data_IF_988907270126
#
_entry.id   IF_988907270126
#
_cell.length_a   1.000
_cell.length_b   1.000
_cell.length_c   1.000
_cell.angle_alpha   90.00
_cell.angle_beta   90.00
_cell.angle_gamma   90.00
#
_symmetry.space_group_name_H-M   'P 1'
#
loop_
_entity.id
_entity.type
_entity.pdbx_description
1 polymer ?
#
# COMPACT_ATOMS: atom_id res chain seq x y z
N UNK A 1 -6.85 5.36 19.94
CA UNK A 1 -7.11 4.17 19.21
C UNK A 1 -6.69 4.76 17.43
N UNK A 2 -5.90 3.42 17.01
CA UNK A 2 -5.06 3.64 16.07
C UNK A 2 -6.22 3.26 14.90
N UNK A 3 -5.48 4.24 13.80
CA UNK A 3 -5.94 3.72 12.61
C UNK A 3 -4.87 2.94 11.36
N UNK A 4 -5.85 2.08 10.61
CA UNK A 4 -5.16 1.67 9.20
C UNK A 4 -5.06 2.49 8.54
N UNK A 5 -3.58 2.56 8.33
CA UNK A 5 -2.83 3.38 6.78
C UNK A 5 -2.64 2.55 5.88
N UNK A 6 -3.50 2.66 4.74
CA UNK A 6 -2.84 2.99 3.46
C UNK A 6 -2.41 3.70 2.44
N UNK A 7 -1.57 3.36 1.97
CA UNK A 7 -0.53 4.27 0.64
C UNK A 7 -0.82 3.69 -0.50
N UNK A 8 -1.33 4.27 -1.91
CA UNK A 8 -1.37 4.13 -3.29
C UNK A 8 -0.71 4.49 -3.76
N UNK A 9 0.36 4.10 -4.80
CA UNK A 9 0.70 5.20 -5.38
C UNK A 9 -0.37 5.07 -7.08
N UNK A 10 -0.32 5.92 -7.78
CA UNK A 10 -1.50 6.64 -8.65
C UNK A 10 -0.84 7.10 -9.65
N UNK A 11 -1.41 6.51 -11.12
CA UNK A 11 -0.55 7.71 -12.54
C UNK A 11 -1.12 8.79 -12.64
N UNK A 12 -2.77 8.87 -11.91
CA UNK A 12 -3.68 10.04 -12.87
C UNK A 12 -4.13 10.66 -11.03
N UNK A 13 -3.27 11.56 -10.37
CA UNK A 13 -3.97 11.96 -9.31
C UNK A 13 -5.10 12.57 -8.71
N UNK A 14 -5.81 13.28 -10.23
CA UNK A 14 -7.02 14.01 -10.15
C UNK A 14 -8.03 12.45 -10.57
N UNK A 15 -7.50 12.03 -11.47
CA UNK A 15 -9.02 11.02 -11.25
C UNK A 15 -8.95 9.76 -10.38
N UNK A 16 -7.93 9.51 -9.77
CA UNK A 16 -7.78 8.77 -8.31
C UNK A 16 -8.43 9.56 -7.20
N UNK A 17 -8.08 10.91 -7.35
CA UNK A 17 -9.29 11.65 -6.22
C UNK A 17 -10.51 11.56 -6.45
N UNK A 18 -10.98 11.85 -7.27
CA UNK A 18 -12.78 12.23 -7.93
C UNK A 18 -13.10 10.38 -7.51
N UNK A 19 -12.56 9.56 -7.61
CA UNK A 19 -12.96 7.89 -7.47
C UNK A 19 -12.99 8.31 -5.86
N UNK A 20 -11.99 8.19 -5.53
CA UNK A 20 -11.55 7.72 -4.09
C UNK A 20 -12.48 8.72 -3.04
N UNK A 21 -12.66 9.98 -3.47
CA UNK A 21 -14.06 11.04 -2.58
C UNK A 21 -15.25 9.95 -3.13
N UNK A 22 -15.85 9.70 -4.11
CA UNK A 22 -16.88 9.03 -4.14
C UNK A 22 -17.24 7.59 -3.41
N UNK A 23 -15.93 7.06 -4.17
CA UNK A 23 -15.61 5.76 -2.87
C UNK A 23 -16.05 5.80 -1.70
N UNK A 24 -15.42 7.02 -1.19
CA UNK A 24 -15.63 7.12 0.59
C UNK A 24 -16.84 8.00 0.66
N UNK A 25 -17.24 8.43 0.12
CA UNK A 25 -18.47 9.78 0.52
C UNK A 25 -17.88 11.01 1.40
N UNK A 26 -16.40 11.37 0.99
CA UNK A 26 -15.76 12.46 1.54
C UNK A 26 -14.67 13.14 1.12
N UNK A 27 -14.51 14.02 1.28
CA UNK A 27 -13.45 15.18 0.37
C UNK A 27 -11.88 14.74 0.99
N UNK A 28 -11.21 14.95 0.72
CA UNK A 28 -9.61 14.85 1.01
C UNK A 28 -9.49 16.06 2.26
N UNK A 29 -8.89 15.22 2.97
CA UNK A 29 -8.34 16.06 4.32
C UNK A 29 -6.83 17.26 4.24
N UNK A 30 -6.12 16.56 2.99
CA UNK A 30 -4.59 17.00 2.52
C UNK A 30 -4.95 16.87 1.21
N UNK A 31 -5.01 18.22 0.39
CA UNK A 31 -4.45 18.06 -1.39
C UNK A 31 -3.13 18.62 -1.42
N UNK A 32 -2.18 18.10 -2.23
CA UNK A 32 -1.28 18.67 -3.02
C UNK A 32 -1.43 18.25 -4.47
N UNK A 33 0.21 18.77 -4.88
CA UNK A 33 -0.07 18.81 -6.19
C UNK A 33 0.22 17.40 -6.70
N UNK A 34 0.92 16.38 -5.51
CA UNK A 34 1.72 15.30 -5.91
C UNK A 34 1.13 14.11 -5.08
N UNK A 35 0.20 14.45 -4.02
CA UNK A 35 0.22 14.09 -2.84
C UNK A 35 -1.84 14.36 -2.47
N UNK A 36 -2.44 13.33 -2.22
CA UNK A 36 -3.97 13.45 -1.40
C UNK A 36 -4.08 12.48 -0.24
N UNK A 37 -4.69 13.06 0.67
CA UNK A 37 -4.93 12.12 1.90
C UNK A 37 -6.47 12.28 2.15
N UNK A 38 -6.74 11.15 2.78
CA UNK A 38 -8.39 11.24 3.25
C UNK A 38 -8.28 10.55 4.88
N UNK A 39 -8.86 10.95 6.24
CA UNK A 39 -8.40 10.80 7.46
C UNK A 39 -10.07 10.29 7.79
N UNK A 40 -10.74 9.46 7.29
CA UNK A 40 -12.31 8.58 7.90
C UNK A 40 -11.99 7.91 8.95
N UNK A 41 -13.48 8.19 9.68
CA UNK A 41 -13.67 7.58 11.06
C UNK A 41 -14.58 6.00 10.74
N UNK A 42 -15.30 5.39 9.78
CA UNK A 42 -15.87 4.60 9.58
C UNK A 42 -15.12 4.56 7.77
N UNK A 43 -14.66 3.40 7.62
CA UNK A 43 -13.61 2.50 8.11
C UNK A 43 -12.57 3.57 8.90
N UNK A 44 -12.64 3.36 10.04
CA UNK A 44 -11.52 4.75 10.83
C UNK A 44 -9.76 3.89 10.07
N UNK A 45 -9.80 4.54 8.87
CA UNK A 45 -8.18 4.45 7.87
C UNK A 45 -8.19 6.25 8.05
N UNK A 46 -6.76 5.92 7.83
CA UNK A 46 -5.79 7.32 7.10
C UNK A 46 -4.98 6.63 5.39
N UNK A 47 -6.42 7.20 4.36
CA UNK A 47 -6.26 6.74 3.58
C UNK A 47 -5.36 7.53 2.51
N UNK A 48 -4.02 7.24 1.86
CA UNK A 48 -3.14 8.22 0.89
C UNK A 48 -3.44 7.77 -0.33
N UNK A 49 -2.78 9.12 -1.31
CA UNK A 49 -2.19 8.52 -2.83
C UNK A 49 -1.45 9.49 -2.91
N UNK A 50 0.06 9.18 -3.64
CA UNK A 50 0.64 10.05 -4.26
C UNK A 50 0.89 9.56 -6.03
N UNK A 51 1.71 10.36 -6.41
CA UNK A 51 1.74 9.55 -8.14
C UNK A 51 3.18 9.11 -8.30
N UNK A 52 3.34 7.50 -8.64
CA UNK A 52 4.19 7.36 -8.83
C UNK A 52 5.24 7.38 -8.85
N UNK A 53 5.66 8.58 -9.60
CA UNK A 53 7.47 9.61 -9.20
C UNK A 53 7.78 9.44 -8.35
N UNK A 54 7.05 10.01 -7.40
CA UNK A 54 7.38 10.25 -6.02
C UNK A 54 7.87 9.21 -5.26
N UNK A 55 6.47 8.27 -4.94
CA UNK A 55 6.50 7.19 -4.05
C UNK A 55 7.68 6.02 -4.40
N UNK A 56 7.97 5.69 -5.49
CA UNK A 56 8.83 4.78 -6.47
C UNK A 56 9.18 4.65 -7.61
N UNK A 57 10.23 5.67 -8.12
CA UNK A 57 10.90 5.93 -9.50
C UNK A 57 11.07 4.79 -9.84
N UNK A 58 10.31 5.19 -11.42
CA UNK A 58 10.51 3.42 -12.09
C UNK A 58 9.46 2.28 -11.61
N UNK A 59 8.47 2.72 -10.63
CA UNK A 59 7.85 1.91 -9.50
C UNK A 59 6.36 1.35 -10.74
N UNK A 60 5.53 0.48 -10.15
CA UNK A 60 3.93 0.71 -10.84
C UNK A 60 3.06 1.32 -9.69
N UNK A 61 2.21 1.65 -10.43
CA UNK A 61 0.84 1.99 -9.77
C UNK A 61 -0.01 0.92 -9.00
N UNK A 62 -0.24 1.36 -7.55
CA UNK A 62 -0.96 0.54 -6.69
C UNK A 62 -0.69 0.44 -5.45
N UNK A 63 -0.47 -0.52 -4.81
CA UNK A 63 -0.31 -0.54 -3.23
C UNK A 63 1.12 -0.41 -2.73
N UNK A 64 1.46 1.12 -2.72
CA UNK A 64 2.70 1.43 -2.47
C UNK A 64 3.25 0.62 -0.56
N UNK A 65 1.96 0.82 0.08
CA UNK A 65 2.86 0.19 1.13
C UNK A 65 1.41 0.20 2.52
N UNK A 66 1.23 -0.85 3.43
CA UNK A 66 0.47 -0.25 4.62
C UNK A 66 1.19 0.12 5.51
N UNK A 67 -0.11 0.29 6.94
CA UNK A 67 0.19 0.22 8.31
C UNK A 67 -0.39 1.23 9.18
N UNK A 68 0.30 1.44 10.98
CA UNK A 68 -0.14 1.86 11.80
C UNK A 68 -0.22 3.00 11.95
N UNK A 69 -0.98 3.49 11.84
CA UNK A 69 -0.83 5.36 12.69
C UNK A 69 -1.59 5.25 13.91
N UNK A 70 -0.40 5.31 14.89
CA UNK A 70 -1.00 5.81 16.42
C UNK A 70 -1.24 6.96 16.36
N UNK A 71 -1.95 7.66 17.78
CA UNK A 71 -2.48 8.57 18.48
C UNK A 71 -1.39 9.39 18.75
N UNK A 72 -1.17 8.35 19.88
CA UNK A 72 -0.34 8.64 21.00
C UNK A 72 0.80 7.85 21.26
N UNK A 73 1.69 8.48 22.38
CA UNK A 73 2.87 7.38 22.44
C UNK A 73 3.00 6.25 22.77
N UNK A 74 1.87 6.21 23.62
CA UNK A 74 1.38 4.86 24.17
C UNK A 74 1.10 3.97 23.59
N UNK A 75 0.22 3.98 22.03
CA UNK A 75 -0.32 3.37 20.85
C UNK A 75 1.13 2.90 20.45
N UNK A 76 2.00 4.06 20.33
CA UNK A 76 3.54 4.10 19.57
C UNK A 76 4.28 2.64 19.92
N UNK A 77 4.74 2.74 20.95
CA UNK A 77 4.90 1.81 21.74
C UNK A 77 4.42 0.73 22.01
N UNK A 78 3.43 0.47 22.20
CA UNK A 78 2.65 -1.04 22.28
C UNK A 78 3.13 -1.63 20.90
N UNK A 79 2.43 -0.65 19.70
CA UNK A 79 2.76 -1.34 18.78
C UNK A 79 4.26 -1.65 18.19
N UNK A 80 5.42 -0.65 18.53
CA UNK A 80 6.46 -1.47 18.18
C UNK A 80 7.30 -2.00 19.06
N UNK A 81 6.43 -2.83 20.34
CA UNK A 81 6.52 -4.33 21.63
C UNK A 81 6.58 -5.22 21.12
N UNK A 82 5.29 -5.24 19.58
CA UNK A 82 4.85 -6.04 18.94
C UNK A 82 5.71 -6.01 17.51
N UNK A 83 6.14 -4.97 17.17
CA UNK A 83 6.93 -5.89 16.15
C UNK A 83 8.39 -6.53 16.13
N UNK A 84 9.09 -5.54 17.66
CA UNK A 84 10.16 -6.34 18.30
C UNK A 84 10.42 -7.86 18.14
N UNK A 85 8.79 -8.43 18.63
CA UNK A 85 8.97 -9.64 18.48
C UNK A 85 8.24 -10.21 17.48
N UNK A 86 8.48 -9.73 16.18
CA UNK A 86 8.53 -9.79 14.79
C UNK A 86 9.28 -10.86 14.10
N UNK A 87 10.38 -10.48 14.62
CA UNK A 87 12.01 -11.55 14.23
C UNK A 87 12.41 -11.38 12.90
N UNK A 88 11.98 -10.35 12.79
CA UNK A 88 12.71 -9.40 11.60
C UNK A 88 13.17 -8.35 11.30
N UNK A 89 14.02 -7.67 10.42
CA UNK A 89 14.95 -6.51 9.81
C UNK A 89 13.55 -5.32 10.52
N UNK A 90 13.39 -4.10 11.41
CA UNK A 90 13.02 -3.28 11.52
C UNK A 90 14.19 -1.77 11.26
N UNK A 91 13.21 -0.86 10.76
CA UNK A 91 14.08 0.37 10.38
C UNK A 91 13.55 1.77 10.82
N UNK A 92 14.13 1.85 12.37
CA UNK A 92 13.69 2.99 12.38
C UNK A 92 14.07 4.34 11.98
N UNK A 93 13.08 5.51 11.87
CA UNK A 93 13.15 6.57 11.65
C UNK A 93 12.42 7.60 12.54
N UNK A 94 13.28 8.51 13.56
CA UNK A 94 12.42 9.61 14.35
C UNK A 94 12.78 10.66 13.80
N UNK A 95 11.65 11.68 14.12
CA UNK A 95 11.91 12.84 13.58
C UNK A 95 11.67 12.90 12.25
N UNK A 96 11.30 12.14 11.84
CA UNK A 96 11.35 12.16 9.70
C UNK A 96 10.44 13.14 9.58
N UNK A 97 10.87 14.01 8.19
CA UNK A 97 9.86 14.75 7.86
C UNK A 97 9.69 13.56 6.37
N UNK A 98 8.07 13.24 6.32
CA UNK A 98 7.89 12.64 4.50
C UNK A 98 6.22 12.63 4.77
N UNK A 99 5.79 12.46 3.48
CA UNK A 99 4.46 12.53 3.11
C UNK A 99 3.51 13.79 3.60
N UNK A 100 4.28 15.23 3.41
CA UNK A 100 4.14 16.26 4.73
C UNK A 100 3.78 16.23 5.72
N UNK A 101 4.64 15.58 6.40
CA UNK A 101 3.81 15.06 8.36
C UNK A 101 5.77 15.36 8.85
N UNK A 102 5.51 15.65 10.22
CA UNK A 102 6.73 15.28 10.71
C UNK A 102 6.15 13.90 11.93
N UNK A 103 7.36 12.97 11.48
CA UNK A 103 6.63 11.90 12.60
C UNK A 103 7.99 10.52 13.01
N UNK A 104 7.77 10.32 14.19
CA UNK A 104 8.36 9.05 14.66
C UNK A 104 7.46 7.77 13.77
N UNK A 105 8.64 7.00 13.36
CA UNK A 105 8.39 5.61 12.96
C UNK A 105 8.82 4.53 12.53
N UNK A 106 8.65 3.71 12.31
CA UNK A 106 9.22 1.89 12.14
C UNK A 106 8.57 1.34 10.87
N UNK A 107 9.78 0.90 10.21
CA UNK A 107 9.13 0.55 9.05
C UNK A 107 9.82 -1.33 8.71
N UNK A 108 8.46 -2.62 8.58
CA UNK A 108 9.06 -3.67 8.66
C UNK A 108 8.20 -4.01 7.59
N UNK A 109 8.74 -5.42 6.71
CA UNK A 109 8.72 -6.06 5.76
C UNK A 109 7.69 -6.89 6.37
N UNK A 110 6.53 -7.72 6.03
CA UNK A 110 5.87 -8.90 6.21
C UNK A 110 6.36 -10.46 5.41
N UNK A 111 6.42 -11.50 5.55
CA UNK A 111 6.95 -12.86 5.02
C UNK A 111 6.84 -12.39 3.35
N UNK A 112 5.73 -11.65 2.96
CA UNK A 112 5.48 -11.71 1.63
C UNK A 112 6.24 -10.33 0.97
N UNK A 113 7.09 -9.41 2.22
CA UNK A 113 7.71 -8.46 1.23
C UNK A 113 6.95 -6.67 1.33
N UNK A 114 5.49 -6.86 1.81
CA UNK A 114 5.08 -6.02 1.89
C UNK A 114 5.30 -5.19 3.40
N UNK A 115 5.90 -3.52 2.69
CA UNK A 115 5.91 -2.48 3.72
C UNK A 115 5.09 -2.33 4.72
N UNK A 116 5.30 -2.64 5.73
CA UNK A 116 4.04 -1.80 6.85
C UNK A 116 4.87 -0.94 7.59
N UNK A 117 4.61 0.40 7.41
CA UNK A 117 4.87 1.62 8.25
C UNK A 117 4.13 1.67 9.73
N UNK A 118 4.95 1.97 10.82
CA UNK A 118 4.21 2.11 12.56
C UNK A 118 4.69 3.61 12.64
N UNK A 119 3.68 4.49 12.78
CA UNK A 119 3.79 6.40 12.76
C UNK A 119 3.00 6.50 14.12
N UNK A 120 3.51 7.71 14.53
CA UNK A 120 2.65 8.79 14.94
C UNK A 120 3.04 10.06 14.67
N UNK A 121 2.44 10.94 13.90
CA UNK A 121 2.71 12.03 13.35
C UNK A 121 2.76 13.10 14.88
N UNK A 122 3.60 14.14 14.40
CA UNK A 122 3.60 15.17 15.75
C UNK A 122 3.63 16.44 14.97
N UNK A 123 3.30 16.77 13.51
CA UNK A 123 2.85 18.07 12.97
C UNK A 123 2.90 17.35 11.44
N UNK A 124 2.70 19.11 10.59
CA UNK A 124 2.71 19.15 9.53
C UNK A 124 4.13 19.09 8.83
N UNK A 125 4.44 19.24 8.01
CA UNK A 125 5.57 19.51 6.98
C UNK A 125 5.42 20.24 5.47
N UNK A 126 5.96 21.11 5.06
CA UNK A 126 5.94 22.01 3.90
C UNK A 126 6.44 21.46 2.39
N UNK A 127 7.38 20.28 2.70
CA UNK A 127 7.59 19.54 1.87
C UNK A 127 7.42 18.06 1.95
N UNK A 128 7.50 16.97 0.82
CA UNK A 128 6.99 15.55 0.73
C UNK A 128 8.31 14.95 2.21
N UNK A 129 9.36 15.08 1.53
CA UNK A 129 10.72 14.37 1.80
C UNK A 129 11.22 13.57 1.40
N UNK A 130 11.83 12.85 2.52
CA UNK A 130 12.60 11.76 2.46
C UNK A 130 11.84 10.33 2.95
N UNK A 131 11.59 9.41 2.36
CA UNK A 131 10.76 8.18 3.15
C UNK A 131 11.78 7.27 3.86
N UNK A 132 11.39 6.45 4.58
CA UNK A 132 12.69 5.45 4.87
C UNK A 132 12.16 4.36 3.98
N UNK A 133 11.37 4.17 3.37
CA UNK A 133 10.94 2.82 2.46
C UNK A 133 11.84 2.05 2.16
N UNK A 134 13.17 3.30 1.26
CA UNK A 134 13.87 2.83 0.42
C UNK A 134 15.03 1.41 1.61
N UNK A 135 15.17 2.10 2.74
CA UNK A 135 16.06 1.64 3.97
C UNK A 135 15.71 0.16 4.22
N UNK A 136 14.13 0.42 4.17
CA UNK A 136 13.76 -1.44 4.62
C UNK A 136 13.74 -2.14 3.00
N UNK A 137 13.77 -1.89 2.02
CA UNK A 137 14.16 -2.39 1.15
C UNK A 137 15.55 -3.06 1.29
N UNK A 138 16.31 -2.81 1.53
CA UNK A 138 18.18 -3.07 1.36
C UNK A 138 17.95 -4.23 2.56
N UNK A 139 17.54 -3.83 3.63
CA UNK A 139 17.80 -4.81 4.83
C UNK A 139 17.04 -5.92 4.77
N UNK A 140 15.83 -5.87 4.21
CA UNK A 140 14.77 -6.83 3.57
C UNK A 140 15.46 -7.90 2.57
N UNK A 141 16.33 -7.48 2.50
CA UNK A 141 17.13 -8.37 0.80
C UNK A 141 16.36 -8.27 -0.27
N UNK A 142 14.97 -7.68 -0.37
CA UNK A 142 14.33 -7.62 -1.96
C UNK A 142 14.78 -6.72 -2.57
N UNK A 143 16.27 -6.19 -3.00
CA UNK A 143 16.64 -5.70 -3.42
C UNK A 143 17.12 -5.72 -4.70
N UNK A 144 17.04 -7.31 -5.22
CA UNK A 144 17.47 -8.20 -6.32
C UNK A 144 16.69 -9.32 -7.00
N UNK A 145 15.83 -10.23 -6.04
CA UNK A 145 15.97 -11.74 -6.15
C UNK A 145 14.64 -12.16 -5.97
N UNK A 146 13.30 -10.99 -6.40
CA UNK A 146 11.93 -11.30 -6.62
C UNK A 146 11.92 -11.79 -8.32
N UNK A 147 12.80 -12.09 -8.93
CA UNK A 147 12.41 -13.33 -10.28
C UNK A 147 11.77 -14.66 -8.83
N UNK A 148 10.38 -14.98 -9.10
CA UNK A 148 9.93 -16.00 -8.48
C UNK A 148 10.79 -16.87 -9.16
N UNK A 149 10.83 -18.14 -8.82
CA UNK A 149 11.89 -18.91 -9.51
C UNK A 149 10.48 -19.66 -10.73
N UNK A 150 10.73 -19.65 -11.44
CA UNK A 150 9.58 -20.21 -12.70
C UNK A 150 9.67 -21.26 -12.43
N UNK A 151 8.68 -21.80 -11.62
CA UNK A 151 8.31 -23.44 -11.76
C UNK A 151 7.71 -23.31 -12.56
N UNK A 152 8.94 -24.73 -13.31
CA UNK A 152 8.11 -25.01 -15.14
C UNK A 152 6.95 -25.62 -14.77
N UNK A 153 5.50 -24.71 -14.79
CA UNK A 153 4.50 -25.73 -14.52
C UNK A 153 4.93 -26.04 -16.10
N UNK A 154 5.06 -27.65 -15.63
CA UNK A 154 4.54 -28.53 -16.75
C UNK A 154 3.29 -28.43 -16.88
N UNK A 155 2.59 -28.05 -18.43
CA UNK A 155 1.42 -28.31 -18.63
C UNK A 155 1.04 -29.93 -18.05
N UNK A 156 0.10 -29.89 -16.75
CA UNK A 156 -0.85 -30.87 -16.38
C UNK A 156 -1.12 -31.17 -17.72
N UNK A 157 -1.33 -32.37 -17.86
CA UNK A 157 -1.83 -32.93 -19.51
C UNK A 157 -3.31 -32.71 -19.29
N UNK A 158 -4.42 -32.04 -19.63
CA UNK A 158 -5.83 -31.59 -19.40
C UNK A 158 -6.25 -32.91 -19.89
N UNK A 159 -7.04 -33.93 -18.49
CA UNK A 159 -7.70 -35.15 -18.79
C UNK A 159 -8.87 -34.31 -19.93
N UNK A 160 -8.78 -35.11 -20.69
CA UNK A 160 -10.21 -34.83 -22.02
C UNK A 160 -11.13 -35.54 -21.16
N UNK A 161 -12.08 -34.97 -21.03
CA UNK A 161 -13.57 -34.94 -20.65
C UNK A 161 -14.20 -34.15 -20.64
N UNK A 162 -15.45 -34.87 -21.39
CA UNK A 162 -16.54 -33.55 -22.19
C UNK A 162 -16.72 -32.38 -22.63
N UNK A 163 -16.34 -32.68 -23.76
CA UNK A 163 -17.47 -32.08 -24.79
C UNK A 163 -18.05 -32.78 -26.15
N UNK A 164 -18.80 -33.35 -25.35
CA UNK A 164 -19.26 -34.14 -26.97
C UNK A 164 -20.88 -33.28 -27.71
N UNK A 165 -20.28 -32.78 -28.95
CA UNK A 165 -20.55 -32.26 -29.83
C UNK A 165 -22.53 -32.97 -29.74
N UNK A 166 -23.37 -31.68 -28.98
CA UNK A 166 -25.04 -32.21 -29.74
C UNK A 166 -25.15 -30.92 -30.57
N UNK A 167 -26.16 -31.57 -31.28
CA UNK A 167 -26.49 -30.96 -32.58
C UNK A 167 -27.44 -29.81 -32.86
N UNK A 168 -26.86 -28.92 -33.28
CA UNK A 168 -27.74 -26.89 -33.94
C UNK A 168 -28.81 -26.85 -33.59
N UNK A 169 -29.35 -26.52 -32.84
CA UNK A 169 -31.05 -25.92 -32.83
C UNK A 169 -31.08 -24.49 -33.26
N UNK A 170 -31.11 -24.15 -34.43
CA UNK A 170 -31.27 -22.81 -34.32
C UNK A 170 -32.41 -22.57 -33.70
N UNK A 171 -32.69 -21.37 -33.15
CA UNK A 171 -33.39 -20.34 -33.28
C UNK A 171 -32.78 -18.90 -32.85
N UNK A 172 -33.31 -18.12 -33.69
CA UNK A 172 -33.30 -16.52 -33.89
C UNK A 172 -33.45 -15.86 -32.40
N UNK A 173 -32.62 -14.58 -32.25
CA UNK A 173 -33.09 -13.63 -31.29
C UNK A 173 -33.39 -12.52 -32.63
N UNK A 174 -34.39 -12.54 -32.66
CA UNK A 174 -35.26 -10.94 -33.17
C UNK A 174 -36.07 -10.01 -31.88
N UNK A 175 -35.77 -8.76 -31.93
CA UNK A 175 -36.01 -7.72 -31.68
C UNK A 175 -35.11 -7.82 -29.98
#
# INVERSE_FOLDING_TARGET
>A
MKRLHVHVSVNDLGQSTRFYSTLFAAEPTVVKDDYVKWMLDDPRVNFAISTVSINRPGGFAGISHLGIQAEDESELVEVYDRLARAERPIVEAKATTCCYAKSDKQWIADPQGVPWETFLTHGHATVYGEGSLAKLREVSGCATACEPPVAKLLPKPIAEACCDPQPAATVCCAR
#
